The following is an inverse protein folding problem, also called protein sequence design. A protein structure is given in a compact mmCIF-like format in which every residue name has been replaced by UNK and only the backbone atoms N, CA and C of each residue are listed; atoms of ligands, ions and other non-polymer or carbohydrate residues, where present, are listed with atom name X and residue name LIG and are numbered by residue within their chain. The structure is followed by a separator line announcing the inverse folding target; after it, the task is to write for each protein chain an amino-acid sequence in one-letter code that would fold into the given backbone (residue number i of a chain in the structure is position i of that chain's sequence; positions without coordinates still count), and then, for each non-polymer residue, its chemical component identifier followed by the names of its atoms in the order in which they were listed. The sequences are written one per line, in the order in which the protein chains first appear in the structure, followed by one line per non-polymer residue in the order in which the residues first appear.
data_IF_393338366463
#
_entry.id   IF_393338366463
#
_cell.length_a   1.000
_cell.length_b   1.000
_cell.length_c   1.000
_cell.angle_alpha   90.00
_cell.angle_beta   90.00
_cell.angle_gamma   90.00
#
_symmetry.space_group_name_H-M   'P 1'
#
loop_
_entity.id
_entity.type
_entity.pdbx_description
1 polymer ?
#
# COMPACT_ATOMS: atom_id res chain seq x y z
N UNK A 1 16.78 20.07 -18.58
CA UNK A 1 14.91 20.76 -18.78
C UNK A 1 15.20 22.29 -18.13
N UNK A 2 15.11 23.30 -18.71
CA UNK A 2 15.38 24.58 -18.63
C UNK A 2 14.42 25.74 -18.38
N UNK A 3 14.21 26.76 -17.07
CA UNK A 3 13.33 27.50 -16.75
C UNK A 3 14.15 29.10 -16.09
N UNK A 4 13.70 29.69 -17.53
CA UNK A 4 14.14 31.42 -17.07
C UNK A 4 15.35 31.36 -17.86
N UNK A 5 16.32 30.04 -18.27
CA UNK A 5 17.71 30.54 -19.16
C UNK A 5 18.70 30.08 -18.29
N UNK A 6 17.92 29.52 -17.17
CA UNK A 6 19.28 28.44 -16.42
C UNK A 6 19.02 26.98 -16.81
N UNK A 7 19.81 26.64 -17.18
CA UNK A 7 20.44 24.96 -17.09
C UNK A 7 20.87 24.57 -15.90
N UNK A 8 19.63 23.19 -15.38
CA UNK A 8 19.98 22.21 -13.79
C UNK A 8 20.14 21.22 -14.58
N UNK A 9 21.43 21.17 -13.50
CA UNK A 9 22.11 19.55 -13.71
C UNK A 9 20.97 18.41 -13.77
N UNK A 10 20.39 17.35 -14.31
CA UNK A 10 19.98 16.48 -13.27
C UNK A 10 20.68 15.88 -12.30
N UNK A 11 19.54 16.14 -11.40
CA UNK A 11 20.45 15.85 -9.86
C UNK A 11 20.71 13.90 -10.16
N UNK A 12 21.59 13.28 -9.27
CA UNK A 12 22.29 12.11 -9.44
C UNK A 12 20.98 11.23 -8.70
N UNK A 13 20.45 10.14 -9.04
CA UNK A 13 19.44 9.57 -8.64
C UNK A 13 20.09 9.43 -6.85
N UNK A 14 19.68 9.94 -6.13
CA UNK A 14 19.86 9.69 -4.94
C UNK A 14 18.53 8.70 -4.83
N UNK A 15 19.29 7.27 -3.69
CA UNK A 15 18.15 6.19 -3.43
C UNK A 15 16.88 7.26 -3.17
N UNK A 16 15.83 7.11 -2.95
CA UNK A 16 14.72 8.32 -2.15
C UNK A 16 14.51 7.32 -1.28
N UNK A 17 15.79 7.55 0.17
CA UNK A 17 15.92 6.73 1.29
C UNK A 17 14.56 7.25 2.16
N UNK A 18 13.73 8.51 1.79
CA UNK A 18 12.29 8.36 2.56
C UNK A 18 11.13 7.41 1.73
N UNK A 19 11.22 7.25 0.38
CA UNK A 19 10.54 5.98 0.46
C UNK A 19 10.86 4.61 0.79
N UNK A 20 12.13 4.65 1.05
CA UNK A 20 12.82 3.41 1.27
C UNK A 20 12.31 2.75 2.97
N UNK A 21 12.61 3.93 3.55
CA UNK A 21 11.61 3.70 4.68
C UNK A 21 10.44 3.92 5.24
N UNK A 22 10.04 4.86 4.25
CA UNK A 22 8.47 4.75 4.64
C UNK A 22 7.92 2.86 3.84
N UNK A 23 8.52 2.24 3.47
CA UNK A 23 8.00 1.21 2.67
C UNK A 23 8.60 0.10 3.71
N UNK A 24 9.70 0.36 4.70
CA UNK A 24 9.93 -1.05 5.39
C UNK A 24 9.25 -0.09 6.89
N UNK A 25 8.40 0.90 7.19
CA UNK A 25 7.85 1.09 8.12
C UNK A 25 6.68 0.46 7.98
N UNK A 26 5.92 1.02 6.82
CA UNK A 26 4.61 -0.10 6.39
C UNK A 26 4.80 -1.38 6.23
N UNK A 27 5.42 -2.12 5.92
CA UNK A 27 5.85 -3.84 6.15
C UNK A 27 5.87 -4.12 7.43
N UNK A 28 6.40 -3.30 8.58
CA UNK A 28 6.48 -3.72 9.81
C UNK A 28 5.06 -3.21 10.24
N UNK A 29 4.23 -2.10 10.08
CA UNK A 29 3.11 -1.69 10.75
C UNK A 29 2.14 -2.89 10.19
N UNK A 30 2.19 -3.47 8.63
CA UNK A 30 1.35 -4.52 8.54
C UNK A 30 1.39 -5.71 8.84
N UNK A 31 2.63 -6.09 8.75
CA UNK A 31 3.42 -7.86 9.30
C UNK A 31 3.44 -7.52 11.33
N UNK A 32 2.33 -6.62 11.71
CA UNK A 32 2.42 -6.22 12.70
C UNK A 32 3.70 -6.44 13.71
N UNK A 33 4.43 -6.31 13.25
CA UNK A 33 5.66 -6.08 14.22
C UNK A 33 5.78 -4.84 14.73
N UNK A 34 5.29 -3.72 14.22
CA UNK A 34 4.61 -2.46 15.05
C UNK A 34 3.29 -2.33 14.90
N UNK A 35 3.22 -2.56 16.07
CA UNK A 35 1.72 -2.79 17.32
C UNK A 35 1.12 -1.43 17.27
N UNK A 36 -0.52 -1.97 16.69
CA UNK A 36 -1.35 -0.56 16.45
C UNK A 36 -0.96 0.76 17.96
N UNK A 37 -1.07 1.90 17.79
CA UNK A 37 -0.26 3.01 18.68
C UNK A 37 0.54 3.02 19.11
N UNK A 38 1.89 2.05 18.48
CA UNK A 38 3.29 2.37 18.66
C UNK A 38 3.44 3.75 18.55
N UNK A 39 4.20 4.21 19.35
CA UNK A 39 4.92 5.49 19.11
C UNK A 39 6.33 5.35 18.27
N UNK A 40 6.06 5.81 17.33
CA UNK A 40 7.41 6.42 16.25
C UNK A 40 8.16 7.41 16.66
N UNK A 41 9.33 6.90 17.25
CA UNK A 41 10.19 8.27 17.62
C UNK A 41 11.17 8.24 16.42
N UNK A 42 11.43 9.59 15.53
CA UNK A 42 12.15 10.43 14.45
C UNK A 42 13.26 9.82 15.38
N UNK A 43 14.08 10.00 16.41
CA UNK A 43 15.31 10.12 16.55
C UNK A 43 15.68 8.50 16.58
N UNK A 44 14.70 7.75 16.83
CA UNK A 44 15.35 5.90 17.16
C UNK A 44 15.38 5.40 15.77
N UNK A 45 14.15 6.11 14.69
CA UNK A 45 14.03 5.79 13.49
C UNK A 45 15.19 6.67 12.91
N UNK A 46 15.66 7.40 13.01
CA UNK A 46 16.54 7.72 12.60
C UNK A 46 18.23 7.66 12.45
N UNK A 47 18.73 6.75 13.81
CA UNK A 47 19.46 6.25 14.09
C UNK A 47 19.22 4.71 13.60
N UNK A 48 17.97 4.04 13.62
CA UNK A 48 18.40 2.56 12.71
C UNK A 48 18.51 2.66 11.39
N UNK A 49 17.90 3.44 10.63
CA UNK A 49 18.25 3.65 9.34
C UNK A 49 19.35 4.67 8.49
N UNK A 50 20.06 5.85 9.62
CA UNK A 50 21.47 6.02 9.45
C UNK A 50 20.75 7.25 8.58
N UNK A 51 19.63 8.14 9.11
CA UNK A 51 19.38 9.00 8.55
C UNK A 51 19.27 10.43 9.15
N UNK A 52 19.16 11.46 8.43
CA UNK A 52 18.63 13.17 9.55
C UNK A 52 17.13 12.87 9.89
N UNK A 53 16.08 12.94 10.94
CA UNK A 53 15.38 13.31 11.74
C UNK A 53 14.49 14.39 9.98
N UNK A 54 14.71 14.87 9.18
CA UNK A 54 14.14 15.33 8.60
C UNK A 54 13.49 14.76 7.63
N UNK A 55 14.55 13.41 7.05
CA UNK A 55 14.21 12.39 6.13
C UNK A 55 12.98 11.16 6.69
N UNK A 56 13.12 11.01 8.07
CA UNK A 56 12.25 10.21 8.64
C UNK A 56 10.85 11.11 8.96
N UNK A 57 11.15 12.19 8.87
CA UNK A 57 9.97 12.91 9.53
C UNK A 57 8.81 13.27 7.83
N UNK A 58 9.80 13.30 7.00
CA UNK A 58 9.56 12.77 5.46
C UNK A 58 8.42 11.50 5.24
N UNK A 59 9.02 10.40 5.63
CA UNK A 59 8.49 9.11 5.36
C UNK A 59 7.55 9.23 5.98
N UNK A 60 7.40 9.39 7.81
CA UNK A 60 6.29 9.26 8.95
C UNK A 60 5.37 10.23 7.94
N UNK A 61 5.35 11.14 7.55
CA UNK A 61 4.20 12.17 7.28
C UNK A 61 3.27 11.15 5.54
N UNK A 62 4.35 10.47 5.22
CA UNK A 62 3.78 10.11 4.05
C UNK A 62 2.99 8.86 4.58
N UNK A 63 3.28 8.36 5.42
CA UNK A 63 2.62 7.07 6.20
C UNK A 63 1.27 7.93 6.61
N UNK A 64 1.14 8.88 7.24
CA UNK A 64 -0.18 9.46 7.64
C UNK A 64 -0.86 9.67 6.66
N UNK A 65 -0.47 10.35 5.24
CA UNK A 65 -1.22 9.97 4.51
C UNK A 65 -1.63 9.36 3.70
N UNK A 66 -1.25 8.45 3.93
CA UNK A 66 -1.42 6.46 3.54
C UNK A 66 -2.80 6.14 4.86
N UNK A 67 -2.53 7.05 6.31
CA UNK A 67 -3.52 6.63 6.98
C UNK A 67 -2.41 5.28 7.88
N UNK A 68 -1.63 5.28 7.75
CA UNK A 68 -0.73 4.22 8.64
C UNK A 68 -0.37 4.40 9.65
N UNK A 69 0.09 5.84 9.78
CA UNK A 69 0.48 6.46 10.76
C UNK A 69 -0.54 7.71 11.45
N UNK A 70 -0.71 8.13 12.67
CA UNK A 70 -1.86 8.87 12.66
C UNK A 70 0.01 10.21 13.63
N UNK A 71 -0.36 11.44 13.56
CA UNK A 71 0.34 12.60 14.19
C UNK A 71 -0.68 13.12 14.67
N UNK A 72 0.02 13.35 16.33
CA UNK A 72 -1.00 14.14 17.42
C UNK A 72 0.31 15.06 17.30
N UNK A 73 -0.56 15.96 17.78
CA UNK A 73 0.26 17.78 17.98
C UNK A 73 0.74 17.60 19.31
N UNK A 74 2.16 17.96 19.35
CA UNK A 74 3.44 17.88 20.30
C UNK A 74 3.37 16.18 21.13
N UNK A 75 3.01 15.57 20.30
CA UNK A 75 3.10 13.99 20.91
C UNK A 75 3.80 12.95 19.74
N UNK A 76 3.64 13.22 18.44
CA UNK A 76 4.61 13.22 17.90
C UNK A 76 3.64 11.90 16.73
N UNK A 77 4.38 10.79 16.23
CA UNK A 77 3.82 9.86 15.36
C UNK A 77 3.34 8.57 15.73
N UNK A 78 2.55 7.93 15.80
CA UNK A 78 1.71 7.07 16.28
C UNK A 78 1.59 5.66 15.24
N UNK A 79 1.54 4.29 15.22
CA UNK A 79 0.72 3.75 14.39
C UNK A 79 -0.75 3.96 14.64
N UNK A 80 -1.04 3.84 13.08
CA UNK A 80 -2.79 3.62 13.02
C UNK A 80 -3.40 2.39 13.61
N UNK A 81 -4.66 2.84 14.59
CA UNK A 81 -5.19 1.45 15.40
C UNK A 81 -6.65 1.76 14.56
N UNK A 82 -6.89 1.52 13.68
CA UNK A 82 -8.63 1.39 12.99
C UNK A 82 -9.43 1.33 13.97
N UNK A 83 -10.42 1.58 13.64
CA UNK A 83 -11.74 1.19 14.43
C UNK A 83 -12.45 0.33 13.66
N UNK A 84 -13.44 -0.61 14.28
CA UNK A 84 -14.91 -1.49 13.35
C UNK A 84 -15.01 -0.24 12.49
N UNK A 85 -15.67 0.92 12.60
CA UNK A 85 -16.08 1.27 12.02
C UNK A 85 -15.33 2.09 11.15
N UNK A 86 -14.21 3.08 11.10
CA UNK A 86 -13.28 3.26 10.69
C UNK A 86 -12.72 1.88 8.89
N UNK A 87 -12.85 0.80 9.56
CA UNK A 87 -12.49 -0.34 8.78
C UNK A 87 -14.04 -0.80 8.00
N UNK A 88 -14.88 -0.71 8.32
CA UNK A 88 -15.68 -0.69 7.47
C UNK A 88 -16.49 0.30 6.17
N UNK A 89 -15.91 1.48 6.73
CA UNK A 89 -15.86 2.90 5.71
C UNK A 89 -14.71 2.74 4.82
N UNK A 90 -13.34 2.15 4.98
CA UNK A 90 -12.58 1.80 4.52
C UNK A 90 -13.15 0.60 2.86
N UNK A 91 -13.74 -0.23 3.35
CA UNK A 91 -13.84 -1.36 2.45
C UNK A 91 -15.63 -1.01 1.94
N UNK A 92 -16.12 0.02 2.19
CA UNK A 92 -17.46 0.69 1.82
C UNK A 92 -17.04 1.63 0.66
N UNK A 93 -15.59 2.19 0.54
CA UNK A 93 -15.24 3.06 -0.01
C UNK A 93 -14.00 2.38 -1.19
N UNK A 94 -13.92 1.19 -1.10
CA UNK A 94 -13.37 0.30 -2.50
C UNK A 94 -14.51 0.09 -3.10
N UNK A 95 -15.78 -0.53 -2.67
CA UNK A 95 -16.59 -0.73 -3.18
C UNK A 95 -16.97 -0.03 -4.08
N UNK A 96 -16.98 1.29 -3.85
CA UNK A 96 -17.66 2.45 -4.90
C UNK A 96 -17.10 3.03 -5.70
N UNK A 97 -15.70 2.72 -5.66
CA UNK A 97 -14.47 3.24 -6.36
C UNK A 97 -13.85 1.83 -7.58
N UNK A 98 -13.46 0.80 -6.72
CA UNK A 98 -13.24 0.01 -7.95
C UNK A 98 -13.93 -0.65 -9.23
N UNK A 99 -15.36 -0.39 -9.34
CA UNK A 99 -16.11 -1.15 -10.11
C UNK A 99 -15.69 -0.39 -11.21
N UNK A 100 -15.41 0.92 -10.67
CA UNK A 100 -15.20 1.64 -11.93
C UNK A 100 -14.02 2.12 -12.56
N UNK A 101 -12.86 1.50 -11.36
CA UNK A 101 -11.54 1.63 -12.12
C UNK A 101 -11.63 -0.28 -13.09
N UNK A 102 -12.24 -1.22 -12.88
CA UNK A 102 -12.42 -2.16 -13.46
C UNK A 102 -12.51 -1.83 -14.72
N UNK A 103 -13.94 -1.11 -15.27
CA UNK A 103 -14.33 -0.89 -16.36
C UNK A 103 -13.51 0.11 -17.33
N UNK A 104 -12.82 1.26 -16.62
CA UNK A 104 -11.59 1.89 -16.93
C UNK A 104 -10.78 1.02 -17.33
N UNK A 105 -10.16 0.46 -16.40
CA UNK A 105 -8.91 -0.78 -16.77
C UNK A 105 -9.56 -1.94 -18.16
N UNK A 106 -10.30 -2.75 -18.50
CA UNK A 106 -11.29 -2.99 -19.37
C UNK A 106 -11.01 -2.62 -20.57
N UNK A 107 -11.46 -0.92 -20.63
CA UNK A 107 -11.33 -0.44 -22.14
C UNK A 107 -10.01 -0.51 -22.84
N UNK A 108 -8.70 -0.51 -21.91
CA UNK A 108 -7.48 0.17 -22.16
C UNK A 108 -6.68 -1.46 -21.79
N UNK A 109 -6.99 -2.42 -21.52
CA UNK A 109 -6.05 -3.25 -21.45
C UNK A 109 -5.17 -3.97 -22.58
N UNK A 110 -4.21 -3.78 -22.68
CA UNK A 110 -3.32 -4.34 -23.57
C UNK A 110 -2.78 -6.51 -23.34
N UNK A 111 -2.55 -6.54 -24.34
CA UNK A 111 -2.12 -7.95 -23.43
C UNK A 111 -0.78 -8.46 -22.71
N UNK A 112 -0.25 -7.48 -22.77
CA UNK A 112 1.18 -7.50 -21.66
C UNK A 112 0.31 -7.44 -20.37
N UNK A 113 -0.48 -6.63 -20.50
CA UNK A 113 -1.44 -6.43 -18.81
C UNK A 113 -1.77 -7.59 -18.72
N UNK A 114 -2.51 -8.64 -19.41
CA UNK A 114 -3.11 -10.03 -19.11
C UNK A 114 -2.44 -10.53 -18.68
N UNK A 115 -0.79 -10.80 -18.86
CA UNK A 115 0.01 -11.18 -18.34
C UNK A 115 0.32 -10.91 -17.49
N UNK A 116 0.49 -9.90 -17.04
CA UNK A 116 0.84 -9.12 -15.82
C UNK A 116 -0.38 -9.88 -14.11
N UNK A 117 -1.55 -9.60 -14.54
CA UNK A 117 -2.69 -10.41 -14.12
C UNK A 117 -2.50 -11.48 -13.77
N UNK A 118 -2.03 -12.41 -14.67
CA UNK A 118 -1.92 -13.53 -14.35
C UNK A 118 -0.95 -14.23 -13.86
N UNK A 119 0.28 -13.21 -13.94
CA UNK A 119 1.53 -13.37 -12.65
C UNK A 119 0.84 -13.62 -11.63
N UNK A 120 0.38 -12.13 -11.13
CA UNK A 120 -0.29 -11.74 -9.63
C UNK A 120 -1.19 -12.70 -9.52
N UNK A 121 -2.14 -13.49 -10.11
CA UNK A 121 -2.69 -14.25 -9.78
C UNK A 121 -2.58 -15.63 -9.35
N UNK A 122 -1.04 -16.13 -10.65
CA UNK A 122 -0.39 -17.35 -10.44
C UNK A 122 0.56 -17.21 -8.73
N UNK A 123 1.01 -15.96 -8.13
CA UNK A 123 1.52 -16.07 -6.78
C UNK A 123 0.72 -15.70 -6.10
N UNK A 124 -1.05 -15.57 -5.95
CA UNK A 124 -1.78 -15.27 -4.86
C UNK A 124 -2.34 -16.86 -4.78
N UNK A 125 -2.10 -17.72 -5.99
CA UNK A 125 -2.44 -19.19 -5.69
C UNK A 125 -1.27 -19.91 -5.40
N UNK A 126 -0.23 -19.55 -5.74
CA UNK A 126 1.08 -19.90 -4.51
C UNK A 126 0.92 -19.71 -3.00
N UNK A 127 0.46 -18.55 -2.95
CA UNK A 127 0.69 -18.35 -1.19
C UNK A 127 -0.52 -18.74 -0.89
N UNK A 128 -1.57 -19.05 -0.89
CA UNK A 128 -2.80 -20.14 -0.59
C UNK A 128 -2.40 -21.35 0.00
N UNK A 129 -1.47 -21.78 -0.53
CA UNK A 129 -0.37 -23.02 -0.16
C UNK A 129 -0.10 -23.16 1.43
N UNK A 130 0.39 -21.70 1.33
CA UNK A 130 1.69 -21.36 2.69
C UNK A 130 0.83 -21.19 4.24
N UNK A 131 1.55 -21.32 4.79
CA UNK A 131 1.28 -21.38 6.10
C UNK A 131 2.00 -20.36 6.93
N UNK A 132 1.91 -19.62 8.27
CA UNK A 132 2.48 -19.03 8.95
C UNK A 132 2.33 -17.21 8.93
N UNK A 133 2.85 -16.71 10.07
CA UNK A 133 2.81 -15.35 9.70
C UNK A 133 3.29 -14.26 8.35
N UNK A 134 4.32 -15.14 7.95
CA UNK A 134 4.89 -14.87 6.57
C UNK A 134 4.38 -14.89 5.29
N UNK A 135 4.07 -16.18 5.62
CA UNK A 135 2.94 -16.45 4.33
C UNK A 135 1.44 -15.66 4.76
N UNK A 136 0.75 -15.17 5.47
CA UNK A 136 -0.50 -13.87 5.58
C UNK A 136 0.54 -12.79 5.47
N UNK A 137 0.93 -12.37 5.39
CA UNK A 137 1.55 -11.04 5.37
C UNK A 137 1.45 -11.51 3.42
N UNK A 138 2.41 -12.12 2.91
CA UNK A 138 2.83 -12.27 1.92
C UNK A 138 1.62 -12.54 0.90
N UNK A 139 0.10 -13.01 1.10
CA UNK A 139 -0.88 -12.63 0.45
C UNK A 139 -2.26 -11.54 0.51
N UNK A 140 -1.78 -10.66 1.92
CA UNK A 140 -2.22 -9.68 1.82
C UNK A 140 -1.50 -8.44 0.84
N UNK A 141 -0.22 -8.37 0.43
CA UNK A 141 0.55 -7.93 -0.30
C UNK A 141 -0.25 -8.35 -1.16
N UNK A 142 0.49 -9.14 -2.12
CA UNK A 142 -0.59 -9.96 -3.34
C UNK A 142 -1.57 -9.59 -3.45
N UNK A 143 -2.62 -9.80 -2.66
CA UNK A 143 -3.91 -8.87 -2.86
C UNK A 143 -3.85 -7.61 -3.26
N UNK A 144 -3.34 -7.26 -2.58
CA UNK A 144 -2.96 -5.54 -2.59
C UNK A 144 -2.29 -4.90 -4.17
N UNK A 145 -1.55 -5.76 -4.36
CA UNK A 145 -0.76 -5.46 -5.91
C UNK A 145 -1.72 -5.55 -7.29
N UNK A 146 -2.49 -6.77 -6.97
CA UNK A 146 -3.46 -7.38 -7.58
C UNK A 146 -4.50 -5.31 -8.02
N UNK A 147 -5.13 -5.04 -7.36
CA UNK A 147 -5.60 -3.82 -6.89
C UNK A 147 -5.15 -2.56 -7.41
N UNK A 148 -3.85 -2.35 -7.04
CA UNK A 148 -2.80 -1.25 -7.88
C UNK A 148 -2.42 -1.97 -8.89
N UNK A 149 -2.23 -2.89 -9.85
CA UNK A 149 -2.28 -3.01 -10.93
C UNK A 149 -3.51 -2.86 -11.85
N UNK A 150 -4.82 -3.04 -11.47
CA UNK A 150 -6.02 -2.35 -11.94
C UNK A 150 -6.09 -0.88 -11.68
N UNK A 151 -5.68 -0.71 -10.99
CA UNK A 151 -5.73 0.86 -11.02
C UNK A 151 -4.89 1.78 -12.00
N UNK A 152 -3.61 0.96 -12.22
CA UNK A 152 -2.72 1.43 -13.02
C UNK A 152 -3.22 1.43 -14.44
N UNK A 153 -3.58 0.31 -14.89
CA UNK A 153 -4.13 0.05 -15.94
C UNK A 153 -5.16 1.19 -16.43
N UNK A 154 -6.19 1.28 -15.90
CA UNK A 154 -6.85 2.27 -15.44
C UNK A 154 -6.86 3.28 -16.50
N UNK A 155 -5.71 4.11 -16.01
CA UNK A 155 -4.58 5.18 -16.60
C UNK A 155 -4.98 6.27 -15.83
N UNK A 156 -5.84 6.25 -14.91
CA UNK A 156 -6.02 7.46 -14.11
C UNK A 156 -5.28 7.73 -12.38
N UNK A 157 -4.20 8.54 -12.98
CA UNK A 157 -3.03 8.79 -11.43
C UNK A 157 -4.09 9.52 -10.68
N UNK A 158 -4.99 9.90 -10.64
CA UNK A 158 -5.60 10.54 -8.83
C UNK A 158 -6.17 9.17 -8.61
N UNK A 159 -6.81 8.44 -9.50
CA UNK A 159 -7.93 7.26 -8.56
C UNK A 159 -6.65 6.29 -8.63
N UNK A 160 -5.29 5.86 -9.38
CA UNK A 160 -4.19 5.33 -8.86
C UNK A 160 -3.61 6.08 -7.24
N UNK A 161 -3.86 6.88 -6.89
CA UNK A 161 -3.42 7.60 -5.40
C UNK A 161 -4.25 7.09 -4.90
N UNK A 162 -5.31 7.15 -4.89
CA UNK A 162 -6.56 7.04 -4.37
C UNK A 162 -6.31 5.12 -3.78
N UNK A 163 -6.35 4.74 -4.71
CA UNK A 163 -6.24 3.18 -4.57
C UNK A 163 -4.99 2.95 -3.76
N UNK A 164 -3.99 3.68 -3.74
CA UNK A 164 -2.94 3.19 -3.04
C UNK A 164 -3.10 2.94 -1.71
N UNK A 165 -3.81 4.72 -1.06
CA UNK A 165 -4.10 4.92 0.51
C UNK A 165 -5.57 3.81 0.84
N UNK A 166 -6.08 3.74 0.23
CA UNK A 166 -7.66 2.44 0.39
C UNK A 166 -6.79 0.95 0.69
N UNK A 167 -5.90 0.67 -0.48
CA UNK A 167 -5.19 -0.46 -0.01
C UNK A 167 -4.18 -0.78 0.97
N UNK A 168 -3.19 0.44 1.23
CA UNK A 168 -2.81 0.40 2.62
C UNK A 168 -3.68 0.29 3.86
N UNK A 169 -4.93 1.06 3.72
CA UNK A 169 -5.59 0.84 4.92
C UNK A 169 -5.87 -0.38 4.83
N UNK A 170 -6.90 -1.36 3.76
CA UNK A 170 -7.42 -2.34 4.26
C UNK A 170 -6.62 -3.35 4.64
N UNK A 171 -5.14 -3.32 3.77
CA UNK A 171 -3.91 -4.46 4.03
C UNK A 171 -4.13 -4.30 6.04
N UNK A 172 -3.76 -3.08 6.43
CA UNK A 172 -4.06 -3.10 7.96
C UNK A 172 -5.25 -3.52 8.63
N UNK A 173 -6.47 -3.27 8.12
CA UNK A 173 -7.49 -3.94 8.71
C UNK A 173 -7.41 -5.39 8.51
N UNK A 174 -7.39 -5.71 7.32
CA UNK A 174 -7.16 -7.27 7.30
C UNK A 174 -6.09 -7.92 7.73
N UNK A 175 -4.87 -7.07 8.53
CA UNK A 175 -3.70 -7.58 9.35
C UNK A 175 -4.42 -8.03 10.75
N UNK A 176 -5.10 -6.79 11.30
CA UNK A 176 -5.96 -6.24 12.86
C UNK A 176 -6.86 -7.21 12.75
N UNK A 177 -8.08 -7.39 11.86
CA UNK A 177 -8.99 -7.84 12.29
C UNK A 177 -9.63 -9.05 11.57
N UNK A 178 -8.80 -9.45 10.27
CA UNK A 178 -9.00 -10.51 9.06
C UNK A 178 -8.88 -12.17 10.23
N UNK A 179 -9.63 -13.33 10.04
CA UNK A 179 -9.65 -14.40 10.60
C UNK A 179 -8.20 -14.96 9.78
N UNK A 180 -7.64 -15.61 10.17
CA UNK A 180 -7.02 -16.80 8.58
C UNK A 180 -7.48 -17.48 8.34
N UNK A 181 -7.14 -17.21 6.86
CA UNK A 181 -8.47 -18.07 5.79
C UNK A 181 -9.18 -17.41 5.52
N UNK A 182 -9.70 -16.12 5.69
CA UNK A 182 -10.70 -15.21 4.53
C UNK A 182 -9.92 -13.89 4.28
N UNK A 183 -9.42 -14.13 3.15
CA UNK A 183 -9.43 -12.53 2.29
C UNK A 183 -10.50 -11.83 2.40
N UNK A 184 -10.71 -10.39 2.52
CA UNK A 184 -11.40 -10.32 2.15
C UNK A 184 -12.04 -10.00 0.23
N UNK A 185 -11.01 -10.01 -0.38
CA UNK A 185 -11.09 -10.24 -1.54
C UNK A 185 -9.96 -11.73 -2.23
N UNK A 186 -11.39 -12.48 -2.41
CA UNK A 186 -10.69 -13.84 -2.71
C UNK A 186 -9.73 -14.20 -4.29
N UNK A 187 -8.69 -15.27 -4.31
CA UNK A 187 -8.29 -15.22 -5.84
C UNK A 187 -8.67 -16.03 -6.57
N UNK A 188 -10.29 -16.62 -6.18
CA UNK A 188 -11.84 -16.71 -6.78
C UNK A 188 -11.93 -15.58 -7.14
N UNK A 189 -12.49 -14.02 -6.70
CA UNK A 189 -12.75 -13.41 -6.86
C UNK A 189 -12.19 -12.41 -8.31
N UNK A 190 -10.70 -12.44 -7.47
CA UNK A 190 -9.57 -11.56 -8.85
C UNK A 190 -9.23 -12.57 -9.85
N UNK A 191 -9.58 -13.71 -9.80
CA UNK A 191 -9.82 -14.88 -11.27
C UNK A 191 -11.22 -14.72 -11.95
N UNK A 192 -12.09 -14.31 -11.29
CA UNK A 192 -13.27 -13.89 -12.29
C UNK A 192 -13.39 -12.75 -12.91
N UNK A 193 -12.16 -11.83 -11.97
CA UNK A 193 -12.40 -10.27 -12.78
C UNK A 193 -11.78 -10.44 -13.92
N UNK A 194 -10.66 -11.49 -13.74
CA UNK A 194 -9.51 -11.24 -15.51
C UNK A 194 -10.76 -12.08 -16.11
N UNK A 195 -11.32 -13.23 -16.16
CA UNK A 195 -11.95 -13.70 -16.89
C UNK A 195 -13.25 -12.91 -17.62
N UNK A 196 -13.84 -12.28 -17.00
CA UNK A 196 -15.00 -11.19 -17.32
C UNK A 196 -14.08 -9.86 -18.89
#
# INVERSE_FOLDING_TARGET
MTVAGQTFATPPVVEDRTAMIRDHLRDAIVDRRLAPGTKLNEAEVGILFDVSRTVVRAALQALAFEGLVRTERNRGAFVANPTPDEARQVFASRRLIEPGIARAAAERLASTDIAAFRERLHEEQRLLGERGPNARRAEIHASGDFHLLLASVAGNAILLRFMEELVARSSLVIALYGRSGASSCGHDDHSSILAA
#
